data_IF_135648360633
#
_entry.id   IF_135648360633
#
_cell.length_a   1.000
_cell.length_b   1.000
_cell.length_c   1.000
_cell.angle_alpha   90.00
_cell.angle_beta   90.00
_cell.angle_gamma   90.00
#
_symmetry.space_group_name_H-M   'P 1'
#
loop_
_entity.id
_entity.type
_entity.pdbx_description
1 polymer ?
#
# COMPACT_ATOMS: atom_id res chain seq x y z
N UNK A 1 -4.14 -38.93 -43.15
CA UNK A 1 -3.47 -37.38 -43.26
C UNK A 1 -4.61 -36.51 -42.92
N UNK A 2 -4.70 -36.41 -41.23
CA UNK A 2 -5.05 -35.54 -40.98
C UNK A 2 -4.35 -34.86 -39.55
N UNK A 3 -4.20 -33.55 -39.82
CA UNK A 3 -2.95 -32.64 -39.11
C UNK A 3 -3.37 -32.57 -37.54
N UNK A 4 -2.65 -32.89 -36.66
CA UNK A 4 -2.97 -32.36 -34.72
C UNK A 4 -2.35 -30.96 -34.86
N UNK A 5 -3.24 -30.11 -35.18
CA UNK A 5 -2.73 -28.80 -34.90
C UNK A 5 -3.26 -28.88 -33.09
N UNK A 6 -1.38 -28.78 -32.74
CA UNK A 6 -1.44 -28.65 -31.15
C UNK A 6 -1.61 -26.60 -31.08
N UNK A 7 -2.40 -26.27 -31.02
CA UNK A 7 -2.92 -24.94 -30.30
C UNK A 7 -1.93 -25.16 -28.83
N UNK A 8 -0.84 -24.38 -28.86
CA UNK A 8 -0.30 -24.29 -27.90
C UNK A 8 -1.00 -22.69 -27.12
N UNK A 9 -1.65 -22.80 -26.39
CA UNK A 9 -1.94 -21.81 -25.46
C UNK A 9 -0.93 -21.31 -24.53
N UNK A 10 -0.30 -20.81 -24.98
CA UNK A 10 1.27 -19.84 -24.35
C UNK A 10 -0.11 -19.47 -23.29
N UNK A 11 0.30 -19.01 -22.22
CA UNK A 11 -0.68 -18.03 -21.07
C UNK A 11 -0.84 -16.71 -21.84
N UNK A 12 -1.36 -16.23 -21.80
CA UNK A 12 -2.15 -14.86 -22.05
C UNK A 12 -1.33 -14.09 -20.83
N UNK A 13 -0.81 -14.56 -20.14
CA UNK A 13 0.34 -13.33 -18.88
C UNK A 13 1.60 -13.90 -19.63
N UNK A 14 2.13 -14.69 -20.29
CA UNK A 14 3.49 -14.48 -21.12
C UNK A 14 3.52 -14.04 -22.03
N UNK A 15 2.97 -13.75 -23.03
CA UNK A 15 2.32 -12.78 -24.07
C UNK A 15 2.63 -11.04 -23.54
N UNK A 16 1.42 -10.79 -22.70
CA UNK A 16 1.48 -9.70 -21.69
C UNK A 16 3.19 -9.52 -21.19
N UNK A 17 3.46 -10.38 -20.86
CA UNK A 17 5.19 -10.11 -20.54
C UNK A 17 6.07 -9.87 -21.74
N UNK A 18 6.13 -10.49 -22.70
CA UNK A 18 6.99 -10.46 -23.69
C UNK A 18 6.54 -9.21 -24.44
N UNK A 19 5.50 -8.83 -24.42
CA UNK A 19 5.51 -7.70 -25.13
C UNK A 19 5.35 -6.53 -24.32
N UNK A 20 6.21 -6.19 -22.99
CA UNK A 20 6.28 -5.20 -22.19
C UNK A 20 7.83 -5.02 -22.08
N UNK A 21 8.84 -5.81 -22.72
CA UNK A 21 9.87 -5.48 -22.77
C UNK A 21 10.44 -5.67 -24.07
N UNK A 22 11.15 -4.21 -23.87
CA UNK A 22 11.94 -4.62 -25.53
C UNK A 22 13.19 -5.16 -25.57
N UNK A 23 13.03 -6.28 -26.81
CA UNK A 23 14.24 -7.32 -27.06
C UNK A 23 15.44 -7.02 -27.02
N UNK A 24 15.73 -5.42 -27.42
CA UNK A 24 17.09 -4.42 -27.05
C UNK A 24 17.52 -4.70 -25.66
N UNK A 25 17.03 -4.96 -24.82
CA UNK A 25 17.69 -5.29 -23.07
C UNK A 25 18.37 -6.72 -23.31
N UNK A 26 17.92 -7.33 -24.05
CA UNK A 26 17.96 -8.61 -24.20
C UNK A 26 19.30 -9.51 -25.11
N UNK A 27 20.87 -9.08 -24.36
CA UNK A 27 22.13 -9.58 -24.66
C UNK A 27 21.43 -10.99 -24.06
N UNK A 28 21.09 -12.23 -24.82
CA UNK A 28 20.79 -13.62 -25.15
C UNK A 28 21.88 -14.15 -24.21
N UNK A 29 22.04 -14.42 -22.75
CA UNK A 29 22.47 -15.52 -22.41
C UNK A 29 22.21 -16.95 -23.24
N UNK A 30 23.43 -16.67 -24.01
CA UNK A 30 23.22 -18.06 -25.12
C UNK A 30 23.01 -19.21 -24.81
N UNK A 31 21.61 -19.58 -25.49
CA UNK A 31 21.73 -21.60 -25.18
C UNK A 31 23.03 -22.36 -25.93
N UNK A 32 23.94 -22.25 -25.24
CA UNK A 32 25.23 -23.00 -25.45
C UNK A 32 24.36 -24.83 -24.93
N UNK A 33 24.59 -25.64 -25.40
CA UNK A 33 24.60 -26.97 -24.48
C UNK A 33 24.59 -26.97 -22.87
N UNK A 34 24.16 -27.85 -22.83
CA UNK A 34 24.24 -28.38 -21.30
C UNK A 34 25.43 -28.56 -21.17
N UNK A 35 25.52 -28.32 -18.87
CA UNK A 35 27.05 -28.71 -18.65
C UNK A 35 26.84 -30.53 -18.92
N UNK A 36 28.18 -30.80 -18.71
CA UNK A 36 28.19 -32.78 -18.69
C UNK A 36 27.93 -33.10 -17.33
N UNK A 37 27.26 -33.80 -17.69
CA UNK A 37 26.03 -34.60 -16.53
C UNK A 37 26.47 -34.53 -15.01
N UNK A 38 28.21 -34.68 -14.64
CA UNK A 38 29.02 -34.63 -13.80
C UNK A 38 28.86 -33.31 -13.18
N UNK A 39 28.28 -32.27 -13.75
CA UNK A 39 28.38 -31.07 -13.12
C UNK A 39 27.09 -30.80 -12.60
N UNK A 40 25.96 -31.34 -13.63
CA UNK A 40 24.71 -30.40 -13.37
C UNK A 40 24.51 -30.63 -11.42
N UNK A 41 24.75 -31.70 -10.89
CA UNK A 41 24.56 -31.58 -9.69
C UNK A 41 25.04 -30.54 -8.67
N UNK A 42 26.40 -29.91 -9.07
CA UNK A 42 26.83 -28.73 -8.50
C UNK A 42 25.82 -27.33 -9.13
N UNK A 43 25.28 -27.08 -9.71
CA UNK A 43 23.82 -26.41 -10.40
C UNK A 43 23.15 -25.86 -8.94
N UNK A 44 22.27 -27.18 -8.63
CA UNK A 44 21.98 -26.80 -7.68
C UNK A 44 22.32 -26.59 -6.15
N UNK A 45 23.92 -26.27 -5.72
CA UNK A 45 24.51 -25.30 -5.01
C UNK A 45 24.66 -24.24 -5.33
N UNK A 46 25.39 -23.98 -6.33
CA UNK A 46 25.53 -22.74 -6.90
C UNK A 46 23.80 -21.70 -7.13
N UNK A 47 22.98 -22.16 -7.84
CA UNK A 47 22.29 -21.33 -8.26
C UNK A 47 21.47 -20.58 -6.61
N UNK A 48 21.25 -21.18 -5.41
CA UNK A 48 20.66 -20.47 -4.28
C UNK A 48 21.55 -19.50 -3.79
N UNK A 49 23.11 -20.34 -3.83
CA UNK A 49 24.09 -19.34 -3.23
C UNK A 49 24.16 -17.98 -4.11
N UNK A 50 24.15 -17.86 -5.48
CA UNK A 50 23.84 -16.93 -6.04
C UNK A 50 23.02 -15.56 -6.25
N UNK A 51 21.67 -16.60 -5.61
CA UNK A 51 21.14 -15.52 -5.46
C UNK A 51 20.72 -15.01 -4.47
N UNK A 52 21.51 -15.56 -3.27
CA UNK A 52 21.69 -15.08 -1.72
C UNK A 52 22.42 -14.00 -1.85
N UNK A 53 23.52 -14.26 -2.75
CA UNK A 53 24.78 -13.13 -2.89
C UNK A 53 23.58 -11.75 -3.93
N UNK A 54 22.57 -12.48 -4.56
CA UNK A 54 22.47 -11.29 -5.66
C UNK A 54 21.65 -10.47 -4.67
N UNK A 55 20.60 -10.74 -3.95
CA UNK A 55 19.30 -9.98 -2.78
C UNK A 55 20.22 -9.33 -1.72
N UNK A 56 21.77 -9.68 -1.50
CA UNK A 56 22.13 -8.80 -0.07
C UNK A 56 22.42 -7.31 -1.37
N UNK A 57 22.97 -7.58 -2.52
CA UNK A 57 23.18 -6.05 -3.27
C UNK A 57 21.53 -5.07 -3.73
N UNK A 58 22.42 -4.03 -3.73
CA UNK A 58 20.99 -2.86 -3.94
C UNK A 58 20.39 -3.46 -4.91
N UNK A 59 18.78 -3.56 -5.40
CA UNK A 59 18.17 -3.91 -6.12
C UNK A 59 18.60 -3.73 -7.79
N UNK A 60 19.02 -2.46 -7.93
CA UNK A 60 19.69 -1.53 -9.15
C UNK A 60 20.86 -2.55 -9.40
N UNK A 61 21.67 -3.27 -8.59
CA UNK A 61 23.02 -3.88 -9.10
C UNK A 61 22.76 -5.73 -9.12
N UNK A 62 21.68 -6.11 -8.60
CA UNK A 62 21.43 -7.59 -8.71
C UNK A 62 21.20 -8.01 -9.95
N UNK A 63 20.79 -7.49 -11.22
CA UNK A 63 20.67 -7.94 -12.13
C UNK A 63 22.06 -7.85 -13.25
N UNK A 64 23.08 -6.79 -13.12
CA UNK A 64 24.25 -6.62 -13.37
C UNK A 64 24.89 -7.95 -12.90
N UNK A 65 24.88 -8.15 -11.48
CA UNK A 65 25.56 -8.97 -11.18
C UNK A 65 25.23 -10.45 -11.37
N UNK A 66 24.11 -10.73 -11.86
CA UNK A 66 23.85 -11.91 -12.37
C UNK A 66 24.40 -12.71 -13.34
N UNK A 67 24.11 -11.43 -14.44
CA UNK A 67 24.97 -11.70 -15.97
C UNK A 67 26.19 -11.82 -15.83
N UNK A 68 26.59 -10.69 -14.85
CA UNK A 68 28.51 -10.78 -14.85
C UNK A 68 28.54 -12.41 -14.24
N UNK A 69 28.11 -12.99 -13.65
CA UNK A 69 27.84 -14.12 -12.87
C UNK A 69 28.18 -15.47 -14.30
N UNK A 70 27.38 -15.18 -14.81
CA UNK A 70 26.46 -15.74 -16.36
C UNK A 70 27.78 -15.95 -17.00
N UNK A 71 28.32 -14.89 -17.53
CA UNK A 71 30.23 -15.16 -17.83
C UNK A 71 31.10 -15.60 -17.65
N UNK A 72 31.49 -15.82 -16.29
CA UNK A 72 32.70 -16.62 -16.24
C UNK A 72 32.70 -18.03 -16.32
N UNK A 73 31.79 -18.66 -16.65
CA UNK A 73 31.70 -20.61 -17.19
C UNK A 73 30.59 -21.33 -17.49
N UNK A 74 30.73 -22.04 -18.06
CA UNK A 74 29.56 -22.85 -18.52
C UNK A 74 28.34 -22.82 -17.71
N UNK A 75 28.70 -23.65 -16.31
CA UNK A 75 28.48 -24.34 -15.08
C UNK A 75 27.99 -22.78 -14.87
N UNK A 76 28.50 -21.68 -14.36
CA UNK A 76 28.11 -20.51 -13.83
C UNK A 76 26.85 -20.17 -14.91
N UNK A 77 26.59 -19.92 -16.04
CA UNK A 77 25.53 -19.51 -16.67
C UNK A 77 24.66 -20.46 -16.68
N UNK A 78 24.58 -22.03 -16.11
CA UNK A 78 22.95 -22.54 -16.15
C UNK A 78 23.20 -22.49 -14.64
N UNK A 79 24.13 -22.48 -13.60
CA UNK A 79 23.59 -21.59 -12.35
C UNK A 79 22.81 -20.68 -12.21
N UNK A 80 23.19 -19.22 -12.85
CA UNK A 80 22.61 -18.31 -12.69
C UNK A 80 20.71 -18.04 -13.08
N UNK A 81 20.79 -19.54 -14.13
CA UNK A 81 19.56 -19.59 -14.97
C UNK A 81 18.35 -20.00 -13.72
N UNK A 82 19.21 -20.97 -13.20
CA UNK A 82 18.57 -21.55 -12.15
C UNK A 82 18.33 -20.18 -10.56
N UNK A 83 19.42 -19.57 -10.52
CA UNK A 83 19.61 -18.69 -9.65
C UNK A 83 17.97 -17.52 -9.31
N UNK A 84 17.98 -17.00 -10.49
CA UNK A 84 16.87 -16.40 -10.94
C UNK A 84 15.26 -16.89 -10.15
N UNK A 85 15.17 -18.04 -10.43
CA UNK A 85 14.17 -18.89 -9.81
C UNK A 85 14.61 -18.57 -8.15
N UNK A 86 15.68 -18.28 -7.66
CA UNK A 86 15.65 -18.56 -5.69
C UNK A 86 15.26 -17.53 -5.80
N UNK A 87 16.11 -16.21 -6.43
CA UNK A 87 15.84 -14.82 -6.27
C UNK A 87 14.40 -14.19 -6.17
N UNK A 88 13.50 -14.89 -7.22
CA UNK A 88 11.92 -14.22 -6.94
C UNK A 88 11.33 -14.69 -6.44
N UNK A 89 11.79 -15.94 -5.38
CA UNK A 89 11.00 -16.47 -4.19
C UNK A 89 12.07 -15.51 -3.02
N UNK A 90 12.85 -14.72 -3.27
CA UNK A 90 13.83 -14.24 -1.95
C UNK A 90 12.78 -12.92 -1.94
N UNK A 91 12.71 -12.38 -3.37
CA UNK A 91 12.56 -11.01 -3.19
C UNK A 91 11.00 -10.55 -3.67
N UNK A 92 10.48 -11.25 -4.32
CA UNK A 92 8.64 -11.61 -4.29
C UNK A 92 7.80 -12.93 -3.92
N UNK A 93 7.97 -13.08 -2.36
CA UNK A 93 7.70 -14.39 -2.08
C UNK A 93 5.93 -13.72 -1.78
N UNK A 94 5.20 -15.19 -2.10
CA UNK A 94 3.46 -14.71 -2.21
C UNK A 94 2.76 -15.63 -3.12
N UNK A 95 1.50 -16.10 -2.73
CA UNK A 95 0.97 -16.73 -3.89
C UNK A 95 0.75 -16.34 -5.42
N UNK A 96 1.11 -15.05 -5.90
CA UNK A 96 1.08 -14.66 -6.85
C UNK A 96 2.30 -15.49 -7.51
N UNK A 97 3.52 -15.31 -6.76
CA UNK A 97 4.58 -15.81 -7.41
C UNK A 97 4.62 -17.19 -7.82
N UNK A 98 4.01 -18.08 -6.52
CA UNK A 98 3.80 -19.30 -6.62
C UNK A 98 2.79 -20.07 -7.84
N UNK A 99 1.77 -19.34 -7.89
CA UNK A 99 0.54 -19.51 -8.69
C UNK A 99 1.17 -19.10 -10.20
N UNK A 100 2.27 -18.30 -10.19
CA UNK A 100 2.22 -18.07 -11.74
C UNK A 100 4.02 -18.81 -12.24
N UNK A 101 4.63 -19.44 -11.15
CA UNK A 101 5.64 -20.40 -11.22
C UNK A 101 4.95 -21.99 -11.71
N UNK A 102 3.51 -22.27 -10.76
CA UNK A 102 3.43 -23.22 -11.18
C UNK A 102 2.65 -23.68 -12.31
N UNK A 103 1.99 -22.42 -12.77
CA UNK A 103 1.36 -22.16 -13.96
C UNK A 103 2.43 -22.64 -15.50
N UNK A 104 4.37 -22.23 -15.34
CA UNK A 104 5.33 -22.41 -16.45
C UNK A 104 5.69 -24.16 -16.68
N UNK A 105 5.81 -23.93 -18.23
CA UNK A 105 6.71 -25.16 -18.49
C UNK A 105 8.20 -24.45 -17.86
N UNK A 106 9.16 -25.03 -16.99
CA UNK A 106 10.63 -24.90 -16.39
C UNK A 106 11.00 -24.24 -17.40
N UNK A 107 11.24 -23.79 -18.69
CA UNK A 107 12.19 -23.24 -19.20
C UNK A 107 12.34 -21.63 -18.96
N UNK A 108 13.93 -21.81 -18.63
CA UNK A 108 14.73 -20.88 -17.64
C UNK A 108 14.52 -19.38 -18.56
N UNK A 109 14.50 -18.88 -19.62
CA UNK A 109 14.00 -18.18 -20.25
C UNK A 109 12.82 -17.20 -19.40
N UNK A 110 11.88 -17.63 -18.72
CA UNK A 110 10.71 -17.03 -18.03
C UNK A 110 10.71 -16.80 -17.19
N UNK A 111 11.72 -17.14 -16.37
CA UNK A 111 12.21 -16.56 -15.32
C UNK A 111 12.59 -14.97 -14.75
N UNK A 112 13.56 -14.92 -15.93
CA UNK A 112 14.46 -13.61 -15.86
C UNK A 112 13.89 -12.35 -16.25
N UNK A 113 12.37 -12.78 -17.53
CA UNK A 113 11.65 -11.50 -17.56
C UNK A 113 10.78 -11.57 -16.71
N UNK A 114 9.87 -12.11 -16.09
CA UNK A 114 9.02 -11.79 -14.98
C UNK A 114 10.25 -11.19 -13.63
N UNK A 115 11.12 -11.04 -13.47
CA UNK A 115 11.91 -11.22 -12.72
C UNK A 115 11.47 -9.11 -12.98
N UNK A 116 12.21 -9.24 -13.98
CA UNK A 116 12.28 -7.64 -14.73
C UNK A 116 10.85 -6.85 -14.68
N UNK A 117 10.09 -7.70 -14.51
CA UNK A 117 8.64 -6.99 -14.77
C UNK A 117 8.03 -6.87 -13.67
N UNK A 118 8.44 -7.85 -12.45
CA UNK A 118 8.58 -7.08 -10.88
C UNK A 118 8.67 -6.45 -10.66
N UNK A 119 9.72 -6.51 -10.86
CA UNK A 119 11.19 -5.27 -10.19
C UNK A 119 10.59 -3.60 -11.25
N UNK A 120 10.03 -3.48 -12.09
CA UNK A 120 9.38 -2.46 -12.85
C UNK A 120 8.30 -2.32 -11.83
N UNK A 121 7.50 -2.96 -11.45
CA UNK A 121 6.05 -2.56 -10.58
C UNK A 121 6.45 -2.01 -9.30
N UNK A 122 7.81 -2.61 -8.73
CA UNK A 122 8.46 -2.28 -7.62
C UNK A 122 8.84 -1.21 -7.91
N UNK A 123 9.66 -0.82 -9.04
CA UNK A 123 10.42 0.66 -9.04
C UNK A 123 10.03 1.46 -9.29
N UNK A 124 7.97 1.31 -9.67
CA UNK A 124 7.19 2.36 -10.25
C UNK A 124 6.65 2.62 -8.74
N UNK A 125 6.35 2.19 -7.87
CA UNK A 125 6.04 2.15 -6.57
C UNK A 125 6.79 2.88 -5.63
N UNK A 126 8.06 2.75 -5.58
CA UNK A 126 9.66 2.98 -5.25
C UNK A 126 9.42 4.61 -5.52
N UNK A 127 9.41 5.07 -6.42
CA UNK A 127 9.47 6.40 -7.28
C UNK A 127 8.73 7.58 -6.86
N UNK A 128 6.80 6.99 -7.07
CA UNK A 128 6.00 7.68 -6.64
C UNK A 128 6.16 7.84 -5.15
N UNK A 129 6.67 7.25 -4.09
CA UNK A 129 6.64 6.85 -2.61
C UNK A 129 7.79 7.52 -2.44
N UNK A 130 9.19 7.80 -2.89
CA UNK A 130 9.48 8.52 -2.71
C UNK A 130 9.51 10.68 -2.75
N UNK A 131 8.59 10.73 -3.54
CA UNK A 131 8.00 11.84 -4.07
C UNK A 131 6.89 12.46 -2.76
N UNK A 132 6.45 11.10 -1.82
CA UNK A 132 5.77 11.70 -0.72
C UNK A 132 6.20 12.55 0.46
N UNK A 133 5.38 12.93 0.91
CA UNK A 133 5.61 13.91 1.92
C UNK A 133 6.05 13.29 2.99
N UNK A 134 5.77 12.11 3.32
CA UNK A 134 6.10 10.77 4.58
C UNK A 134 7.39 10.81 4.21
N UNK A 135 7.56 10.09 2.78
CA UNK A 135 9.31 9.76 3.01
C UNK A 135 10.61 10.94 3.52
N UNK A 136 9.99 12.22 2.50
CA UNK A 136 10.48 13.34 2.95
C UNK A 136 10.33 13.38 4.87
N UNK A 137 9.73 12.90 5.17
CA UNK A 137 9.67 13.29 6.83
C UNK A 137 10.48 12.63 7.56
N UNK A 138 10.32 11.65 7.02
CA UNK A 138 11.39 10.81 7.89
C UNK A 138 12.73 10.63 7.38
N UNK A 139 13.07 10.97 5.57
CA UNK A 139 14.25 11.00 5.90
C UNK A 139 14.53 12.31 6.60
N UNK A 140 14.08 13.68 6.92
CA UNK A 140 14.59 14.66 7.72
C UNK A 140 15.05 14.30 8.89
N UNK A 141 13.67 13.47 9.55
CA UNK A 141 14.07 13.12 10.80
C UNK A 141 15.51 12.20 11.19
N UNK A 142 15.50 11.08 9.85
CA UNK A 142 16.55 10.49 10.27
C UNK A 142 18.04 10.89 10.04
N UNK A 143 17.91 12.54 9.33
CA UNK A 143 19.57 12.81 9.51
C UNK A 143 19.69 13.68 10.39
N UNK A 144 18.10 14.70 10.75
CA UNK A 144 18.41 15.34 11.88
C UNK A 144 18.82 14.41 13.33
N UNK A 145 18.29 13.69 13.60
CA UNK A 145 18.35 12.46 15.01
C UNK A 145 19.37 11.52 14.84
N UNK A 146 20.30 11.27 13.36
CA UNK A 146 21.08 10.25 13.42
C UNK A 146 21.01 9.37 13.81
N UNK A 147 19.28 8.93 13.76
CA UNK A 147 18.43 7.47 13.76
C UNK A 147 18.85 6.59 12.24
N UNK A 148 19.55 5.72 11.85
CA UNK A 148 19.90 4.93 11.06
C UNK A 148 19.29 3.47 11.15
N UNK A 149 18.06 3.66 11.27
CA UNK A 149 17.14 2.37 11.24
C UNK A 149 17.75 1.63 10.27
N UNK A 150 18.29 0.61 10.37
CA UNK A 150 18.99 -0.32 9.31
C UNK A 150 17.99 -1.00 8.09
N UNK A 151 17.06 -0.01 7.36
CA UNK A 151 16.64 -0.60 5.82
C UNK A 151 17.35 -1.65 5.59
N UNK A 152 17.16 -2.86 5.14
CA UNK A 152 18.22 -4.04 4.56
C UNK A 152 18.57 -3.55 3.29
N UNK A 153 17.32 -2.61 3.03
CA UNK A 153 17.89 -2.21 1.34
C UNK A 153 17.77 -0.43 1.33
N UNK A 154 18.15 -0.42 2.14
CA UNK A 154 18.28 1.14 1.65
C UNK A 154 18.42 2.45 0.54
N UNK A 155 16.75 1.82 -0.21
CA UNK A 155 16.16 2.98 -0.79
C UNK A 155 15.45 3.76 -0.22
N UNK A 156 14.54 3.51 0.88
CA UNK A 156 13.63 4.58 1.29
C UNK A 156 14.13 4.66 3.19
N UNK A 157 13.83 5.77 3.85
CA UNK A 157 14.02 6.12 4.83
C UNK A 157 12.81 5.93 5.67
N UNK A 158 11.61 5.87 5.05
CA UNK A 158 10.59 4.99 5.73
C UNK A 158 10.67 3.51 5.92
N UNK A 159 10.59 3.02 7.57
CA UNK A 159 10.73 1.96 7.41
C UNK A 159 9.31 0.99 8.33
N UNK A 160 8.35 1.87 8.25
CA UNK A 160 7.23 1.15 8.83
C UNK A 160 6.58 0.25 8.14
N UNK A 161 7.34 -0.49 7.36
CA UNK A 161 6.35 -1.28 6.08
C UNK A 161 7.59 -2.28 5.73
N UNK A 162 7.36 -3.63 5.59
CA UNK A 162 8.20 -4.10 5.44
C UNK A 162 8.51 -4.17 3.20
N UNK A 163 9.82 -3.98 3.10
CA UNK A 163 9.96 -4.08 1.64
C UNK A 163 9.29 -4.94 0.41
N UNK A 164 8.97 -6.32 1.03
CA UNK A 164 8.14 -7.04 0.40
C UNK A 164 7.04 -7.08 -0.28
N UNK A 165 6.19 -5.90 0.40
CA UNK A 165 5.01 -5.68 0.28
C UNK A 165 5.30 -4.82 -0.79
N UNK A 166 6.35 -3.87 -1.26
CA UNK A 166 6.41 -3.05 -2.21
C UNK A 166 5.85 -3.53 -3.89
N UNK A 167 5.97 -4.63 -3.60
CA UNK A 167 5.39 -5.60 -4.95
C UNK A 167 3.92 -6.19 -4.93
N UNK A 168 3.03 -5.62 -3.76
CA UNK A 168 1.68 -6.45 -3.46
C UNK A 168 1.98 -7.97 -4.21
N UNK A 169 2.59 -8.86 -3.14
CA UNK A 169 3.15 -10.37 -3.19
C UNK A 169 2.01 -10.77 -3.14
N UNK A 170 0.69 -10.81 -2.91
CA UNK A 170 -0.55 -11.88 -2.46
C UNK A 170 -1.93 -10.98 -3.50
N UNK A 171 -2.13 -9.96 -2.70
CA UNK A 171 -2.97 -8.97 -3.22
C UNK A 171 -2.74 -7.64 -3.31
N UNK A 172 -3.43 -6.92 -4.97
CA UNK A 172 -3.12 -5.89 -4.97
C UNK A 172 -3.51 -5.08 -3.83
N UNK A 173 -2.55 -3.88 -3.71
CA UNK A 173 -3.21 -2.42 -3.25
C UNK A 173 -2.34 -2.82 -1.46
N UNK A 174 -1.91 -4.05 -1.20
CA UNK A 174 -1.43 -4.41 -0.19
C UNK A 174 -0.66 -3.27 0.56
N UNK A 175 0.34 -2.56 -0.22
CA UNK A 175 1.24 -1.55 0.00
C UNK A 175 0.28 -0.51 0.48
N UNK A 176 -0.30 0.03 -0.42
CA UNK A 176 -1.02 1.38 -0.05
C UNK A 176 -1.74 1.42 0.93
N UNK A 177 -2.59 0.40 1.40
CA UNK A 177 -3.53 -0.36 2.72
C UNK A 177 -2.44 0.30 4.00
N UNK A 178 -1.51 -0.67 3.90
CA UNK A 178 -0.32 -0.30 5.19
C UNK A 178 0.00 0.86 5.15
N UNK A 179 0.68 1.81 3.78
CA UNK A 179 0.36 2.98 4.00
C UNK A 179 -0.18 3.83 4.56
N UNK A 180 -1.80 3.85 4.30
CA UNK A 180 -2.97 4.43 4.97
C UNK A 180 -2.74 4.06 6.09
N UNK A 181 -2.58 2.75 7.18
CA UNK A 181 -2.39 2.55 7.90
C UNK A 181 -1.68 3.26 9.11
N UNK A 182 -0.73 3.55 8.51
CA UNK A 182 0.31 4.47 9.25
C UNK A 182 0.27 5.99 9.17
N UNK A 183 0.01 6.78 8.06
CA UNK A 183 -0.89 7.97 8.34
C UNK A 183 -1.74 8.09 8.83
N UNK A 184 -3.16 6.99 8.61
CA UNK A 184 -4.01 7.68 10.01
C UNK A 184 -3.60 7.20 11.02
N UNK A 185 -2.59 6.78 11.71
CA UNK A 185 -2.08 6.81 13.27
C UNK A 185 -1.25 7.36 13.27
N UNK A 186 -0.92 8.09 12.68
CA UNK A 186 0.29 9.06 13.00
C UNK A 186 -0.33 10.01 12.82
N UNK A 187 -1.56 10.31 12.08
CA UNK A 187 -2.54 11.45 12.34
C UNK A 187 -3.39 11.20 13.80
N UNK A 188 -4.06 10.53 14.07
CA UNK A 188 -4.80 9.98 15.29
C UNK A 188 -3.74 10.29 16.61
N UNK A 189 -2.79 10.27 16.62
CA UNK A 189 -1.49 10.97 17.31
C UNK A 189 -1.58 11.93 17.45
N UNK A 190 -1.26 12.60 16.27
CA UNK A 190 -0.98 14.28 16.07
C UNK A 190 -2.31 15.09 16.83
N UNK A 191 -3.93 14.71 16.41
CA UNK A 191 -4.40 15.12 16.88
C UNK A 191 -5.20 15.04 18.30
N UNK A 192 -4.46 13.70 18.63
CA UNK A 192 -4.86 13.65 20.35
C UNK A 192 -4.00 14.30 21.47
N UNK A 193 -3.11 15.34 20.74
CA UNK A 193 -2.30 16.64 21.53
C UNK A 193 -0.93 15.90 22.05
N UNK A 194 -0.91 14.73 21.37
CA UNK A 194 0.92 14.02 22.05
C UNK A 194 1.78 15.23 21.84
N UNK A 195 2.16 15.73 22.69
CA UNK A 195 3.83 16.38 22.28
C UNK A 195 4.39 15.98 21.52
N UNK A 196 5.49 16.57 20.47
CA UNK A 196 6.49 16.70 19.26
C UNK A 196 7.71 15.58 19.79
N UNK A 197 7.93 15.67 21.61
CA UNK A 197 8.78 14.91 22.25
C UNK A 197 8.46 13.62 21.77
N UNK A 198 6.85 12.88 21.83
CA UNK A 198 6.61 11.92 21.72
C UNK A 198 7.38 10.96 20.51
N UNK A 199 7.63 11.91 19.88
CA UNK A 199 8.05 10.93 18.19
C UNK A 199 8.65 10.33 17.92
N UNK A 200 10.35 10.52 18.61
CA UNK A 200 10.97 9.42 18.93
C UNK A 200 9.96 7.72 19.16
N UNK A 201 9.40 8.23 20.46
CA UNK A 201 8.74 7.16 20.69
C UNK A 201 7.47 6.35 19.48
N UNK A 202 6.91 7.37 18.93
CA UNK A 202 5.79 6.81 17.66
C UNK A 202 7.09 5.87 16.54
N UNK A 203 8.07 6.55 16.55
CA UNK A 203 9.41 5.82 15.38
C UNK A 203 9.63 4.88 15.77
N UNK A 204 9.95 4.22 16.93
CA UNK A 204 10.50 3.29 17.70
C UNK A 204 9.38 2.37 17.37
N UNK A 205 7.97 2.40 18.29
CA UNK A 205 6.85 1.82 17.76
C UNK A 205 7.07 1.59 16.38
N UNK A 206 6.60 2.16 15.28
CA UNK A 206 6.50 1.88 14.48
C UNK A 206 7.57 0.99 13.61
N UNK A 207 8.76 1.07 14.15
CA UNK A 207 10.20 0.03 14.13
C UNK A 207 10.16 -1.46 14.66
N UNK A 208 9.33 -1.10 15.89
CA UNK A 208 8.92 -2.43 16.18
C UNK A 208 7.57 -3.27 15.81
N UNK A 209 7.25 -2.32 15.63
CA UNK A 209 5.35 -2.94 14.76
C UNK A 209 5.56 -2.77 13.33
N UNK A 210 6.44 -3.13 12.54
CA UNK A 210 6.56 -2.89 10.84
C UNK A 210 6.01 -3.93 10.55
N UNK A 211 5.03 -3.75 9.51
CA UNK A 211 4.08 -4.47 8.68
C UNK A 211 4.55 -5.76 7.99
N UNK A 212 4.36 -6.88 8.50
CA UNK A 212 4.87 -7.77 7.66
C UNK A 212 4.14 -8.06 6.37
N UNK A 213 2.74 -8.25 6.36
CA UNK A 213 1.62 -8.92 5.48
C UNK A 213 0.68 -8.08 5.99
N UNK A 214 -0.20 -7.71 5.09
CA UNK A 214 -1.57 -7.18 5.00
C UNK A 214 -2.88 -8.32 4.05
N UNK A 215 -3.92 -8.74 4.18
CA UNK A 215 -4.68 -8.99 3.70
C UNK A 215 -6.22 -8.84 4.06
N UNK A 216 -6.53 -8.95 2.91
CA UNK A 216 -8.08 -8.38 2.73
C UNK A 216 -8.69 -9.52 3.11
N UNK A 217 -9.91 -8.97 4.15
CA UNK A 217 -10.91 -10.01 4.70
C UNK A 217 -12.30 -10.24 4.01
N UNK A 218 -12.01 -11.79 3.27
CA UNK A 218 -13.54 -11.54 2.82
C UNK A 218 -13.07 -10.92 1.47
N UNK A 219 -14.60 -10.64 0.73
CA UNK A 219 -14.54 -9.89 -0.26
C UNK A 219 -14.93 -8.71 0.01
N UNK A 220 -14.50 -8.16 1.17
CA UNK A 220 -14.91 -6.45 1.91
C UNK A 220 -13.63 -5.04 2.02
N UNK A 221 -14.08 -4.28 1.74
CA UNK A 221 -12.97 -3.39 2.25
C UNK A 221 -12.46 -3.68 3.21
N UNK A 222 -12.05 -4.39 4.64
CA UNK A 222 -11.44 -4.39 5.48
C UNK A 222 -10.22 -4.90 5.71
N UNK A 223 -9.36 -4.78 5.73
CA UNK A 223 -8.25 -5.51 5.80
C UNK A 223 -7.46 -5.66 6.93
N UNK A 224 -6.84 -7.09 7.22
CA UNK A 224 -6.10 -7.17 8.36
C UNK A 224 -4.42 -6.98 7.90
N UNK A 225 -3.70 -5.88 9.03
CA UNK A 225 -2.48 -5.75 8.90
C UNK A 225 -1.84 -7.03 9.60
N UNK A 226 -0.78 -6.95 9.34
CA UNK A 226 0.33 -7.82 10.88
C UNK A 226 1.44 -7.47 10.39
N UNK A 227 1.88 -7.09 11.83
CA UNK A 227 3.26 -6.52 12.19
C UNK A 227 4.26 -7.30 12.87
N UNK A 228 5.69 -7.35 12.90
CA UNK A 228 6.48 -8.20 13.34
C UNK A 228 6.65 -8.42 14.91
N UNK A 229 5.37 -7.76 15.28
CA UNK A 229 5.49 -8.45 17.19
C UNK A 229 4.43 -8.91 17.90
N UNK A 230 3.66 -9.97 16.21
CA UNK A 230 2.43 -10.84 16.89
C UNK A 230 1.71 -10.18 17.03
N UNK A 231 1.60 -8.73 16.27
CA UNK A 231 0.00 -7.64 16.69
C UNK A 231 -0.81 -7.89 15.27
N UNK A 232 -2.03 -7.94 14.95
CA UNK A 232 -2.58 -7.82 14.41
C UNK A 232 -3.78 -6.62 14.47
N UNK A 233 -3.65 -5.82 13.08
CA UNK A 233 -4.82 -4.59 13.23
C UNK A 233 -5.85 -4.82 12.53
N UNK A 234 -6.81 -4.40 12.04
CA UNK A 234 -8.27 -4.47 11.45
C UNK A 234 -8.15 -3.67 11.29
N UNK A 235 -8.57 -2.86 10.26
CA UNK A 235 -8.33 -1.43 8.94
C UNK A 235 -9.62 -1.41 8.41
N UNK A 236 -9.78 -0.22 7.98
CA UNK A 236 -10.74 0.26 7.00
C UNK A 236 -9.41 0.49 5.50
N UNK A 237 -9.92 0.09 4.45
CA UNK A 237 -9.13 -0.13 3.38
C UNK A 237 -8.92 1.22 2.48
N UNK A 238 -9.74 1.98 2.95
CA UNK A 238 -9.68 2.86 2.03
C UNK A 238 -9.39 4.64 3.20
N UNK A 239 -9.75 4.40 4.21
CA UNK A 239 -9.54 5.38 5.46
C UNK A 239 -8.25 4.96 6.02
N UNK A 240 -7.87 3.65 6.14
CA UNK A 240 -6.45 3.09 6.92
C UNK A 240 -6.71 3.32 8.29
N UNK A 241 -7.90 3.67 8.81
CA UNK A 241 -8.39 3.93 10.29
C UNK A 241 -8.45 2.55 10.93
N UNK A 242 -8.14 2.43 12.16
CA UNK A 242 -7.98 1.15 12.71
C UNK A 242 -9.16 1.12 13.45
N UNK A 243 -10.30 -0.49 13.30
CA UNK A 243 -11.18 -0.88 13.81
C UNK A 243 -11.27 -1.61 15.42
N UNK A 244 -9.95 -2.36 15.28
CA UNK A 244 -9.33 -3.04 16.50
C UNK A 244 -8.57 -3.72 16.02
N UNK A 245 -8.13 -4.53 17.22
CA UNK A 245 -6.39 -5.45 16.97
C UNK A 245 -7.02 -6.58 17.55
N UNK A 246 -5.93 -7.36 17.63
CA UNK A 246 -5.60 -8.74 18.07
C UNK A 246 -4.18 -9.30 18.47
N UNK A 247 -3.56 -9.86 19.21
CA UNK A 247 -2.32 -10.23 19.42
C UNK A 247 -2.46 -11.53 19.30
N UNK A 248 -1.84 -12.23 18.05
CA UNK A 248 -1.55 -13.52 17.95
C UNK A 248 -0.63 -13.85 18.50
N UNK A 249 -1.24 -14.80 19.79
CA UNK A 249 -0.23 -15.82 20.16
C UNK A 249 0.31 -17.28 19.35
N UNK A 250 0.88 -16.78 18.72
CA UNK A 250 1.58 -17.68 18.14
C UNK A 250 1.60 -18.47 16.31
N UNK A 251 2.58 -18.52 15.80
CA UNK A 251 2.62 -19.63 14.59
C UNK A 251 1.91 -19.07 13.63
N UNK A 252 2.22 -18.73 12.19
CA UNK A 252 2.26 -18.43 10.82
C UNK A 252 1.47 -20.12 10.32
N UNK A 253 0.49 -20.69 11.37
CA UNK A 253 -0.43 -21.40 10.63
C UNK A 253 -1.88 -20.68 10.12
N UNK A 254 -2.07 -21.39 8.40
CA UNK A 254 -3.45 -21.08 7.93
C UNK A 254 -4.42 -20.67 8.90
N UNK A 255 -4.88 -19.28 9.07
CA UNK A 255 -5.75 -18.32 8.95
C UNK A 255 -7.17 -19.82 9.20
N UNK A 256 -6.97 -20.15 10.63
CA UNK A 256 -8.88 -21.04 10.87
C UNK A 256 -8.82 -19.77 11.69
N UNK A 257 -10.30 -19.36 10.61
CA UNK A 257 -10.98 -17.83 11.09
C UNK A 257 -11.96 -18.21 12.57
N UNK A 258 -11.85 -19.35 12.77
CA UNK A 258 -12.58 -20.06 14.09
C UNK A 258 -12.05 -19.90 15.15
N UNK A 259 -10.08 -19.17 14.93
CA UNK A 259 -9.56 -18.90 16.37
C UNK A 259 -9.11 -17.60 16.35
N UNK A 260 -9.90 -16.39 16.06
CA UNK A 260 -9.48 -15.19 15.92
C UNK A 260 -9.63 -14.27 17.22
N UNK A 261 -8.90 -14.14 18.11
CA UNK A 261 -9.88 -13.81 19.34
C UNK A 261 -9.81 -12.24 19.68
N UNK A 262 -10.64 -12.06 18.58
CA UNK A 262 -11.33 -10.36 18.42
C UNK A 262 -11.34 -9.62 19.89
N UNK A 263 -10.04 -9.40 20.69
CA UNK A 263 -10.01 -9.40 21.83
C UNK A 263 -10.92 -7.75 22.22
N UNK A 264 -10.04 -6.67 21.12
CA UNK A 264 -10.28 -5.30 21.33
C UNK A 264 -11.15 -4.81 19.82
N UNK A 265 -11.64 -6.11 19.44
CA UNK A 265 -13.01 -5.52 18.61
C UNK A 265 -14.06 -4.95 19.19
N UNK A 266 -14.85 -4.10 18.46
CA UNK A 266 -16.18 -3.73 18.99
C UNK A 266 -17.29 -4.95 18.33
N UNK A 267 -18.78 -4.85 19.16
CA UNK A 267 -19.06 -6.16 18.79
C UNK A 267 -19.75 -6.11 17.52
N UNK A 268 -20.30 -4.85 17.43
CA UNK A 268 -20.74 -4.56 15.96
C UNK A 268 -19.79 -4.76 14.93
N UNK A 269 -18.71 -4.69 14.76
CA UNK A 269 -17.53 -4.79 14.13
C UNK A 269 -17.45 -6.16 13.84
N UNK A 270 -17.39 -7.05 15.25
CA UNK A 270 -17.54 -8.28 15.06
C UNK A 270 -18.54 -9.18 14.48
N UNK A 271 -19.42 -8.77 14.36
CA UNK A 271 -20.73 -9.44 14.08
C UNK A 271 -20.51 -8.96 12.27
N UNK A 272 -20.00 -7.36 11.95
CA UNK A 272 -19.91 -7.54 10.66
C UNK A 272 -19.27 -7.65 9.83
N UNK A 273 -18.11 -8.12 10.34
CA UNK A 273 -17.17 -9.09 9.55
C UNK A 273 -16.79 -10.71 9.70
N UNK A 274 -17.77 -11.09 10.80
CA UNK A 274 -18.56 -12.21 10.75
C UNK A 274 -19.39 -12.88 9.80
N UNK A 275 -19.98 -11.47 9.51
CA UNK A 275 -21.57 -11.79 8.18
C UNK A 275 -20.45 -11.79 6.84
N UNK A 276 -19.53 -10.72 6.81
CA UNK A 276 -18.53 -10.59 5.70
C UNK A 276 -17.92 -12.10 5.38
N UNK A 277 -17.73 -12.79 6.21
CA UNK A 277 -17.17 -13.77 6.06
C UNK A 277 -17.76 -14.82 5.60
N UNK A 278 -19.01 -15.27 6.52
CA UNK A 278 -19.85 -16.30 6.03
C UNK A 278 -20.54 -16.37 4.76
N UNK A 279 -21.13 -14.78 4.68
CA UNK A 279 -22.08 -14.71 3.91
C UNK A 279 -21.33 -14.79 2.20
N UNK A 280 -20.30 -14.43 1.82
CA UNK A 280 -19.69 -14.39 0.59
C UNK A 280 -19.85 -13.18 -0.28
N UNK A 281 -21.05 -12.28 0.17
CA UNK A 281 -21.17 -11.48 -0.80
C UNK A 281 -20.43 -10.10 -0.52
N UNK A 282 -20.12 -9.89 -1.67
CA UNK A 282 -19.05 -7.99 -1.68
C UNK A 282 -19.93 -7.18 -1.12
N UNK A 283 -19.83 -6.62 0.39
CA UNK A 283 -20.41 -5.65 0.24
C UNK A 283 -19.05 -4.38 0.91
N UNK A 284 -19.26 -3.40 0.33
CA UNK A 284 -18.18 -2.53 -0.13
C UNK A 284 -18.41 -2.17 1.22
N UNK A 285 -17.76 -1.54 2.55
CA UNK A 285 -17.88 -0.69 3.35
C UNK A 285 -18.77 0.55 3.01
N UNK A 286 -18.41 0.83 2.22
CA UNK A 286 -18.99 2.57 1.74
C UNK A 286 -20.52 2.24 1.66
N UNK A 287 -21.02 0.73 1.28
CA UNK A 287 -22.28 0.76 0.93
C UNK A 287 -23.07 0.96 2.29
N UNK A 288 -21.91 0.72 3.68
CA UNK A 288 -23.28 0.58 4.96
C UNK A 288 -22.99 2.29 5.11
N UNK A 289 -23.13 3.23 4.40
CA UNK A 289 -23.09 4.60 4.63
C UNK A 289 -24.59 4.97 4.47
N UNK A 290 -25.19 5.51 5.80
CA UNK A 290 -26.43 6.24 5.83
C UNK A 290 -26.07 7.50 6.16
N UNK A 291 -26.86 7.98 5.09
CA UNK A 291 -26.80 9.95 4.68
C UNK A 291 -27.90 10.57 5.32
N UNK A 292 -27.61 11.45 5.89
CA UNK A 292 -28.87 11.94 6.42
C UNK A 292 -29.81 13.09 5.11
N UNK A 293 -28.86 13.51 3.72
CA UNK A 293 -29.51 14.45 3.18
C UNK A 293 -30.24 13.46 1.83
N UNK A 294 -30.45 14.09 0.77
CA UNK A 294 -31.23 14.11 -0.38
C UNK A 294 -30.53 12.78 -0.94
N UNK A 295 -30.34 11.05 -0.90
CA UNK A 295 -30.30 10.09 -0.92
C UNK A 295 -29.94 9.63 -3.00
N UNK A 296 -31.31 10.87 -3.50
CA UNK A 296 -31.80 10.59 -4.87
C UNK A 296 -30.66 11.22 -5.82
N UNK A 297 -29.74 12.40 -5.23
CA UNK A 297 -29.07 13.51 -5.68
C UNK A 297 -27.77 12.66 -5.00
N UNK A 298 -27.39 12.81 -3.65
CA UNK A 298 -26.00 12.35 -2.79
C UNK A 298 -26.27 10.89 -2.82
N UNK A 299 -26.41 9.74 -3.64
CA UNK A 299 -26.17 8.50 -2.88
C UNK A 299 -24.68 7.88 -2.13
N UNK A 300 -25.04 8.13 -0.91
CA UNK A 300 -23.99 7.61 0.19
C UNK A 300 -22.90 8.84 0.00
N UNK A 301 -23.67 10.45 0.56
CA UNK A 301 -23.06 11.38 0.17
C UNK A 301 -22.47 11.93 -1.04
N UNK A 302 -22.42 11.42 -1.86
CA UNK A 302 -21.49 12.17 -3.50
C UNK A 302 -22.22 11.92 -4.19
N UNK A 303 -22.40 13.06 -4.82
CA UNK A 303 -22.79 13.91 -5.45
C UNK A 303 -22.83 13.10 -7.46
N UNK A 304 -24.28 12.29 -7.73
CA UNK A 304 -24.30 11.71 -8.64
C UNK A 304 -23.56 12.43 -10.02
N UNK A 305 -22.83 13.99 -9.96
CA UNK A 305 -21.86 13.85 -11.64
C UNK A 305 -20.68 13.56 -11.27
N UNK A 306 -20.21 13.05 -9.94
CA UNK A 306 -18.80 12.50 -9.90
C UNK A 306 -19.01 11.18 -10.04
N UNK A 307 -18.44 11.07 -11.55
CA UNK A 307 -18.10 9.48 -12.37
C UNK A 307 -16.84 9.23 -12.62
N UNK A 308 -15.88 10.30 -12.60
CA UNK A 308 -14.71 9.72 -12.77
C UNK A 308 -13.83 9.00 -11.78
N UNK A 309 -13.69 8.10 -11.69
CA UNK A 309 -13.05 7.15 -10.85
C UNK A 309 -11.99 7.29 -10.12
N UNK A 310 -11.44 8.30 -10.40
CA UNK A 310 -10.11 9.12 -9.50
C UNK A 310 -10.58 9.79 -8.27
N UNK A 311 -11.67 10.64 -8.73
CA UNK A 311 -12.44 11.87 -8.13
C UNK A 311 -13.48 10.71 -7.23
N UNK A 312 -13.74 9.88 -7.26
CA UNK A 312 -14.76 9.24 -7.00
C UNK A 312 -13.97 8.45 -5.85
N UNK A 313 -13.19 7.95 -6.22
CA UNK A 313 -11.98 7.14 -4.78
C UNK A 313 -11.84 8.41 -4.25
N UNK A 314 -11.88 8.98 -4.16
CA UNK A 314 -10.96 9.91 -3.14
C UNK A 314 -12.42 10.67 -2.13
N UNK A 315 -13.22 10.56 -3.44
CA UNK A 315 -14.79 10.92 -2.35
C UNK A 315 -15.02 10.29 -1.49
N UNK A 316 -14.99 8.94 -1.89
CA UNK A 316 -14.80 7.68 -0.89
C UNK A 316 -14.13 8.12 0.69
N UNK A 317 -13.19 8.17 0.36
CA UNK A 317 -12.05 7.95 1.36
C UNK A 317 -12.69 9.16 2.26
N UNK A 318 -13.03 10.79 1.65
CA UNK A 318 -13.60 11.83 2.39
C UNK A 318 -14.51 11.36 3.09
N UNK A 319 -15.62 11.09 2.37
CA UNK A 319 -17.12 10.26 3.50
C UNK A 319 -17.01 9.49 4.61
N UNK A 320 -15.61 8.33 4.30
CA UNK A 320 -15.42 7.59 5.34
C UNK A 320 -14.89 7.93 6.45
N UNK A 321 -14.18 9.18 6.25
CA UNK A 321 -12.89 9.20 7.06
C UNK A 321 -13.86 10.67 7.78
N UNK A 322 -15.02 11.17 7.28
CA UNK A 322 -16.24 11.87 8.10
C UNK A 322 -17.66 11.46 8.95
N UNK A 323 -17.37 10.08 8.13
CA UNK A 323 -18.71 9.17 9.00
C UNK A 323 -18.69 9.87 10.55
N UNK A 324 -19.69 10.01 11.52
CA UNK A 324 -20.02 10.64 12.56
C UNK A 324 -18.76 9.89 13.67
N UNK A 325 -18.38 11.11 13.99
CA UNK A 325 -17.57 10.56 15.09
C UNK A 325 -17.23 9.56 15.62
N UNK A 326 -16.21 8.27 15.57
CA UNK A 326 -16.30 7.40 16.09
C UNK A 326 -17.23 5.96 15.84
N UNK A 327 -17.53 6.38 14.66
CA UNK A 327 -18.29 5.11 12.97
C UNK A 327 -17.20 4.24 13.22
N UNK A 328 -16.02 4.50 12.89
CA UNK A 328 -15.20 3.49 12.72
C UNK A 328 -13.73 3.21 14.07
N UNK A 329 -13.27 3.92 14.19
CA UNK A 329 -12.01 3.49 15.59
C UNK A 329 -12.80 3.65 17.15
N UNK A 330 -14.08 4.13 17.62
CA UNK A 330 -14.31 4.95 18.66
C UNK A 330 -15.40 3.90 19.44
N UNK A 331 -15.78 4.73 20.40
CA UNK A 331 -16.64 4.30 21.05
C UNK A 331 -18.18 4.78 20.45
N UNK A 332 -18.77 3.23 20.63
CA UNK A 332 -20.27 3.22 20.01
C UNK A 332 -21.44 4.75 20.67
N UNK A 333 -21.43 5.61 20.08
CA UNK A 333 -22.47 6.70 20.96
C UNK A 333 -23.57 5.67 20.63
N UNK A 334 -24.11 6.07 21.46
CA UNK A 334 -25.77 5.51 21.32
C UNK A 334 -26.43 7.37 20.87
N UNK A 335 -26.88 7.41 19.75
CA UNK A 335 -27.04 8.37 19.06
C UNK A 335 -29.00 8.67 19.28
N UNK A 336 -29.36 8.93 20.59
CA UNK A 336 -30.76 8.87 19.84
C UNK A 336 -31.57 8.69 18.85
N UNK A 337 -31.32 9.20 17.80
CA UNK A 337 -31.77 9.39 16.45
C UNK A 337 -31.74 8.22 15.58
N UNK A 338 -31.02 7.52 16.10
CA UNK A 338 -30.64 5.85 14.78
C UNK A 338 -31.44 4.42 15.73
N UNK A 339 -32.62 4.97 16.31
CA UNK A 339 -33.74 3.78 16.52
C UNK A 339 -33.62 2.74 15.39
N UNK A 340 -32.91 2.37 14.63
CA UNK A 340 -33.29 1.10 13.70
C UNK A 340 -33.44 0.00 14.36
N UNK A 341 -34.59 -0.47 14.31
CA UNK A 341 -35.15 -1.58 15.01
C UNK A 341 -34.63 -2.83 14.54
N UNK A 342 -33.86 -2.96 13.22
CA UNK A 342 -32.67 -3.72 12.65
C UNK A 342 -31.36 -3.49 13.23
N UNK A 343 -30.50 -4.82 14.19
CA UNK A 343 -29.71 -5.02 14.31
C UNK A 343 -28.32 -4.59 13.69
N UNK A 344 -28.77 -3.53 12.21
CA UNK A 344 -27.63 -3.74 11.06
C UNK A 344 -26.80 -2.45 11.40
N UNK A 345 -25.17 -2.96 10.93
CA UNK A 345 -24.14 -1.81 10.93
C UNK A 345 -24.37 -0.73 10.19
N UNK A 346 -24.55 0.06 10.58
CA UNK A 346 -24.53 1.55 10.03
C UNK A 346 -23.30 2.60 10.00
N UNK A 347 -23.33 3.28 9.10
CA UNK A 347 -22.21 4.40 9.24
C UNK A 347 -22.84 5.70 8.93
N UNK A 348 -22.99 6.62 9.68
CA UNK A 348 -23.84 8.05 9.63
C UNK A 348 -23.45 9.09 9.11
N UNK A 349 -23.72 9.24 8.48
CA UNK A 349 -23.11 10.82 7.41
C UNK A 349 -23.70 12.15 7.25
N UNK A 350 -23.34 13.16 7.72
CA UNK A 350 -23.99 14.41 8.36
C UNK A 350 -24.47 14.74 7.04
N UNK A 351 -25.40 15.61 6.92
CA UNK A 351 -25.60 16.29 5.26
C UNK A 351 -24.44 17.72 4.90
N UNK A 352 -23.38 17.94 5.92
CA UNK A 352 -22.22 19.14 6.07
C UNK A 352 -21.66 18.34 4.67
N UNK A 353 -21.31 17.39 4.98
CA UNK A 353 -19.79 16.57 4.45
C UNK A 353 -20.26 15.64 2.86
N UNK A 354 -21.55 16.47 2.58
CA UNK A 354 -22.15 15.65 1.23
C UNK A 354 -21.37 16.64 0.33
N UNK A 355 -20.34 15.55 -0.90
CA UNK A 355 -19.56 16.10 -1.63
C UNK A 355 -20.14 16.40 -2.98
N UNK A 356 -19.92 18.01 -3.39
CA UNK A 356 -20.29 18.47 -4.55
C UNK A 356 -19.31 18.17 -5.61
N UNK A 357 -18.43 18.21 -5.49
CA UNK A 357 -17.13 18.80 -6.15
C UNK A 357 -15.77 17.90 -5.83
N UNK A 358 -15.06 17.29 -6.33
CA UNK A 358 -13.51 17.02 -6.35
C UNK A 358 -12.60 17.62 -7.27
N UNK A 359 -11.23 17.97 -7.03
CA UNK A 359 -10.11 18.65 -7.58
C UNK A 359 -8.90 17.65 -6.61
N UNK A 360 -8.37 17.06 -7.74
CA UNK A 360 -7.16 15.93 -7.58
C UNK A 360 -6.03 17.01 -7.26
N UNK A 361 -5.37 16.67 -7.03
CA UNK A 361 -3.85 16.89 -6.71
C UNK A 361 -2.84 17.11 -8.04
N UNK A 362 -2.32 18.85 -8.21
CA UNK A 362 -2.03 19.27 -9.58
C UNK A 362 -3.15 19.78 -10.29
N UNK A 363 -4.50 19.63 -9.75
CA UNK A 363 -5.38 20.71 -10.48
C UNK A 363 -5.48 22.20 -9.49
N UNK A 364 -6.07 22.95 -10.67
CA UNK A 364 -5.95 24.25 -9.86
C UNK A 364 -7.32 24.35 -8.77
N UNK A 365 -7.25 24.74 -8.14
CA UNK A 365 -8.58 25.05 -6.88
C UNK A 365 -9.05 26.13 -6.00
N UNK A 366 -8.83 26.49 -5.30
CA UNK A 366 -8.68 27.69 -4.66
C UNK A 366 -7.88 28.62 -4.79
N UNK A 367 -7.94 30.36 -5.28
CA UNK A 367 -7.45 31.32 -5.67
C UNK A 367 -6.58 31.07 -6.69
N UNK A 368 -6.99 30.06 -8.02
CA UNK A 368 -5.94 30.12 -8.69
C UNK A 368 -4.87 28.83 -8.60
N UNK A 369 -4.79 28.63 -7.32
CA UNK A 369 -3.49 28.15 -6.89
C UNK A 369 -3.46 26.45 -7.44
N UNK A 370 -2.52 25.70 -7.91
CA UNK A 370 -2.64 24.28 -8.86
C UNK A 370 -1.98 23.95 -7.21
N UNK A 371 -2.94 22.61 -6.61
CA UNK A 371 -2.68 21.61 -5.61
C UNK A 371 -1.54 21.06 -5.12
N UNK A 372 -0.69 20.88 -4.19
CA UNK A 372 0.57 20.07 -4.32
C UNK A 372 0.39 18.46 -4.45
N UNK A 373 1.46 17.93 -4.88
CA UNK A 373 1.49 16.63 -4.79
C UNK A 373 0.90 15.80 -3.29
N UNK A 374 -0.15 15.32 -2.85
CA UNK A 374 -0.79 14.42 -1.59
C UNK A 374 -1.82 15.27 -0.76
N UNK A 375 -2.06 16.86 -1.59
CA UNK A 375 -3.19 17.50 -1.86
C UNK A 375 -4.27 17.70 -2.70
N UNK A 376 -5.61 16.98 -2.42
CA UNK A 376 -6.92 17.47 -2.62
C UNK A 376 -7.81 18.67 -2.47
N UNK A 377 -8.64 19.19 -2.80
CA UNK A 377 -10.02 19.97 -2.57
C UNK A 377 -10.99 19.42 -2.71
N UNK A 378 -12.31 19.17 -1.94
CA UNK A 378 -13.69 18.67 -1.95
C UNK A 378 -14.36 19.75 -1.75
N UNK A 379 -15.40 19.93 -2.67
CA UNK A 379 -16.65 20.94 -2.37
C UNK A 379 -17.65 20.39 -1.66
N UNK A 380 -17.59 20.69 -0.13
CA UNK A 380 -19.14 20.27 0.33
C UNK A 380 -19.84 20.64 -0.27
N UNK A 381 -21.30 20.94 0.43
CA UNK A 381 -22.50 21.06 -0.07
C UNK A 381 -22.37 22.74 1.13
N UNK A 382 -21.17 22.72 2.38
CA UNK A 382 -21.25 23.92 2.65
C UNK A 382 -20.52 24.94 2.65
N UNK A 383 -18.92 24.16 2.63
CA UNK A 383 -17.76 24.82 2.42
C UNK A 383 -16.52 23.95 1.44
N UNK A 384 -16.01 24.70 1.30
CA UNK A 384 -14.55 23.97 0.37
C UNK A 384 -13.32 23.11 2.21
N UNK A 385 -13.19 21.98 1.49
CA UNK A 385 -11.98 21.09 2.00
C UNK A 385 -11.19 20.54 1.22
N UNK A 386 -9.45 21.02 2.15
CA UNK A 386 -8.33 20.80 1.49
C UNK A 386 -8.43 19.51 2.13
N UNK A 387 -7.85 18.29 1.23
CA UNK A 387 -7.63 17.08 2.07
C UNK A 387 -6.75 16.13 1.76
N UNK A 388 -6.10 15.07 2.41
CA UNK A 388 -4.93 14.35 2.24
C UNK A 388 -5.75 12.91 1.28
N UNK A 389 -4.50 13.15 -0.16
CA UNK A 389 -4.97 12.33 -0.96
C UNK A 389 -5.04 10.75 -0.41
N UNK A 390 -4.38 10.49 0.14
CA UNK A 390 -4.15 8.78 0.83
C UNK A 390 -5.56 8.42 1.75
N UNK A 391 -5.68 9.33 2.70
CA UNK A 391 -7.13 8.98 3.34
C UNK A 391 -7.98 10.17 3.51
N UNK A 392 -8.25 10.53 2.35
CA UNK A 392 -9.49 11.82 2.47
C UNK A 392 -9.49 12.84 3.51
N UNK A 393 -8.80 13.00 4.60
CA UNK A 393 -8.65 13.64 5.89
C UNK A 393 -9.06 14.88 5.57
N UNK A 394 -9.51 15.77 6.50
CA UNK A 394 -9.65 17.42 6.19
C UNK A 394 -7.93 17.81 6.70
N UNK A 395 -7.59 18.66 6.22
CA UNK A 395 -6.10 19.50 6.50
C UNK A 395 -6.03 21.24 6.25
N UNK A 396 -7.60 21.58 6.05
CA UNK A 396 -7.79 22.69 6.33
C UNK A 396 -8.89 23.48 5.34
N UNK A 397 -9.31 24.35 5.13
CA UNK A 397 -10.83 24.66 4.39
C UNK A 397 -10.54 25.73 3.97
N UNK A 398 -11.40 26.75 3.05
CA UNK A 398 -11.53 27.31 2.24
C UNK A 398 -11.46 28.96 2.63
N UNK A 399 -11.39 28.98 4.06
CA UNK A 399 -11.49 30.28 5.01
C UNK A 399 -10.73 30.57 5.66
N UNK A 400 -9.72 28.80 6.08
CA UNK A 400 -8.73 29.20 6.86
C UNK A 400 -7.45 28.72 5.66
N UNK A 401 -7.94 28.79 4.81
CA UNK A 401 -6.07 27.56 4.10
C UNK A 401 -6.22 26.20 4.86
N UNK A 402 -4.94 25.23 4.29
CA UNK A 402 -4.36 24.84 4.61
C UNK A 402 -3.97 24.89 6.17
N UNK A 403 -4.04 23.86 7.16
CA UNK A 403 -3.43 24.49 8.76
C UNK A 403 -2.21 24.06 8.27
N UNK A 404 -1.15 25.00 9.41
CA UNK A 404 0.08 25.26 9.90
C UNK A 404 1.16 24.26 9.56
N UNK A 405 0.39 22.90 10.17
CA UNK A 405 1.28 21.65 10.36
C UNK A 405 1.30 21.10 9.00
N UNK A 406 0.14 21.06 8.67
CA UNK A 406 -0.08 20.48 7.41
C UNK A 406 0.90 21.32 6.24
N UNK A 407 0.78 22.37 5.74
CA UNK A 407 1.30 23.37 4.99
C UNK A 407 3.04 22.77 5.12
N UNK A 408 3.38 22.72 6.45
CA UNK A 408 4.91 22.45 6.83
C UNK A 408 4.99 20.89 6.32
N UNK A 409 4.12 19.87 6.82
CA UNK A 409 4.74 18.76 6.40
C UNK A 409 4.22 18.41 4.97
N UNK A 410 3.62 18.76 4.04
CA UNK A 410 2.89 18.97 2.24
C UNK A 410 4.52 19.71 1.38
N UNK A 411 5.07 20.79 2.54
CA UNK A 411 5.96 21.64 1.75
C UNK A 411 5.09 22.61 0.87
N UNK A 412 3.86 23.22 1.36
CA UNK A 412 3.10 23.99 0.77
C UNK A 412 2.47 25.41 1.52
N UNK A 413 2.40 26.03 0.57
CA UNK A 413 1.52 27.25 1.25
C UNK A 413 0.12 27.56 1.65
N UNK A 414 -0.60 28.63 1.96
CA UNK A 414 -1.51 28.71 3.10
C UNK A 414 -3.35 27.95 1.83
N UNK A 415 -2.40 27.79 0.93
CA UNK A 415 -3.71 27.86 0.02
C UNK A 415 -3.52 26.31 -0.72
N UNK A 416 -2.43 25.51 -0.27
CA UNK A 416 -1.75 24.27 -1.39
C UNK A 416 -0.68 24.54 -2.51
N UNK A 417 -0.19 25.56 -2.77
CA UNK A 417 1.02 25.23 -3.82
C UNK A 417 1.82 25.00 -3.37
N UNK A 418 2.61 23.94 -3.86
CA UNK A 418 3.59 23.58 -4.00
C UNK A 418 4.91 24.61 -3.74
N UNK A 419 5.42 24.47 -2.35
CA UNK A 419 7.52 25.29 -2.78
C UNK A 419 8.02 24.32 -3.40
N UNK A 420 9.38 24.85 -3.55
CA UNK A 420 10.29 23.97 -4.19
C UNK A 420 10.61 23.14 -3.32
N UNK A 421 11.43 22.25 -3.34
CA UNK A 421 11.74 21.12 -2.53
C UNK A 421 13.42 21.38 -1.49
N UNK A 422 14.13 22.19 -1.56
CA UNK A 422 14.31 23.12 -0.67
C UNK A 422 13.67 23.35 0.51
N UNK A 423 12.94 24.56 -0.10
CA UNK A 423 12.01 25.17 1.00
C UNK A 423 10.86 24.44 1.81
N UNK A 424 10.43 23.44 0.87
CA UNK A 424 9.97 21.88 1.65
C UNK A 424 10.65 21.57 2.99
N UNK A 425 12.08 20.97 2.56
CA UNK A 425 12.65 20.55 3.68
C UNK A 425 13.11 21.00 4.69
N UNK A 426 13.67 22.50 4.68
CA UNK A 426 13.22 23.34 5.32
C UNK A 426 12.30 23.61 6.68
N UNK A 427 10.93 23.46 6.03
CA UNK A 427 9.97 23.92 6.67
C UNK A 427 9.78 22.39 7.32
N UNK A 428 9.98 20.95 7.07
CA UNK A 428 10.28 20.32 8.14
C UNK A 428 11.00 19.90 8.99
N UNK A 429 12.23 20.09 9.11
CA UNK A 429 13.22 20.47 9.39
C UNK A 429 13.07 22.05 10.77
N UNK A 430 11.98 22.63 10.34
CA UNK A 430 11.61 23.97 11.66
C UNK A 430 10.58 23.23 12.69
N UNK A 431 9.95 21.83 12.01
CA UNK A 431 8.76 21.20 12.87
C UNK A 431 9.95 20.16 13.83
N UNK A 432 10.71 20.17 13.88
CA UNK A 432 11.96 19.31 14.72
C UNK A 432 13.14 20.46 15.82
N UNK A 433 12.44 21.81 15.76
CA UNK A 433 13.38 22.56 16.47
C UNK A 433 12.66 23.40 17.47
N UNK A 434 11.25 23.50 17.10
CA UNK A 434 10.46 24.09 18.19
C UNK A 434 10.14 23.07 19.19
#
# INVERSE_FOLDING_TARGET
MDAIVKDTQESVLTQQIMHTVHDSDILALSIGKPPPLALRGKINIYSPIFARLAFSLPSSERYGFLCTLALVSKLWNFSVKFAWYHLILLEFPGKRTETWISSLDPTIQTFRLWYIHRQKEKQHVLELFKKSWIERLFRIYGQTFSYNFPTSQKELWFFGICYGLLSDPDERGQWEVSLRFWISHFILRLMSGESWESWPIFFSQMHDNIIIDAKRIGNSDIWRIECSGNKAWYISGQSGEAIGWDFSSGFRSVINMENITWKDLRFDWKKYISTIINESFPSELFDRIFFHGDSSLYPHGIHKSIKDPLRFSLAKRFVLSHVISYGISGSYESRPFSYCSNSKFILDLEKTYSVESVRLSGETAVYNQVLCQGLSYIQTTEVGMFVLDEIGLEVGDDVCGVRDIWALLLGCNTWGNAHDSITAEKMILTLFQT
#
